data_IF_970248919899
#
_entry.id   IF_970248919899
#
_cell.length_a   1.000
_cell.length_b   1.000
_cell.length_c   1.000
_cell.angle_alpha   90.00
_cell.angle_beta   90.00
_cell.angle_gamma   90.00
#
_symmetry.space_group_name_H-M   'P 1'
#
loop_
_entity.id
_entity.type
_entity.pdbx_description
1 polymer ?
#
# COMPACT_ATOMS: atom_id res chain seq x y z
N UNK A 1 -27.02 -31.04 -10.76
CA UNK A 1 -27.60 -30.59 -11.84
C UNK A 1 -28.99 -30.25 -11.49
N UNK A 2 -29.09 -30.88 -10.77
CA UNK A 2 -30.96 -31.47 -10.52
C UNK A 2 -31.55 -30.23 -10.04
N UNK A 3 -31.15 -29.51 -9.40
CA UNK A 3 -31.71 -28.35 -8.59
C UNK A 3 -32.19 -27.17 -8.68
N UNK A 4 -31.76 -26.69 -9.87
CA UNK A 4 -32.25 -25.42 -11.04
C UNK A 4 -33.78 -25.48 -11.53
N UNK A 5 -34.28 -27.03 -11.37
CA UNK A 5 -35.51 -26.93 -11.66
C UNK A 5 -36.51 -27.69 -10.93
N UNK A 6 -36.28 -26.27 -9.83
CA UNK A 6 -37.29 -26.97 -8.33
C UNK A 6 -38.55 -25.96 -8.85
N UNK A 7 -39.76 -26.39 -8.65
CA UNK A 7 -40.86 -25.52 -9.04
C UNK A 7 -40.73 -24.39 -8.09
N UNK A 8 -40.31 -24.83 -6.85
CA UNK A 8 -40.15 -23.37 -5.84
C UNK A 8 -38.85 -22.45 -6.27
N UNK A 9 -38.43 -22.40 -7.24
CA UNK A 9 -37.44 -21.39 -7.79
C UNK A 9 -37.80 -20.98 -8.70
N UNK A 10 -38.47 -19.76 -8.27
CA UNK A 10 -38.63 -18.34 -9.32
C UNK A 10 -37.87 -18.04 -10.79
N UNK A 11 -36.13 -18.12 -10.27
CA UNK A 11 -35.54 -17.83 -10.85
C UNK A 11 -34.00 -18.02 -10.51
N UNK A 12 -32.70 -18.35 -11.01
CA UNK A 12 -31.54 -17.95 -10.80
C UNK A 12 -30.78 -16.35 -11.06
N UNK A 13 -30.31 -15.91 -9.37
CA UNK A 13 -30.25 -15.32 -10.03
C UNK A 13 -28.84 -14.74 -9.85
N UNK A 14 -27.91 -14.25 -10.84
CA UNK A 14 -26.23 -13.91 -11.04
C UNK A 14 -25.79 -13.41 -9.08
N UNK A 15 -25.19 -13.79 -8.87
CA UNK A 15 -24.53 -13.49 -7.66
C UNK A 15 -23.47 -12.92 -7.99
N UNK A 16 -22.68 -12.15 -9.03
CA UNK A 16 -21.66 -11.95 -9.11
C UNK A 16 -20.74 -10.56 -8.75
N UNK A 17 -20.79 -11.11 -7.38
CA UNK A 17 -20.54 -10.22 -6.31
C UNK A 17 -19.33 -10.93 -5.79
N UNK A 18 -18.05 -9.62 -6.30
CA UNK A 18 -16.82 -10.23 -6.01
C UNK A 18 -16.37 -10.74 -4.14
N UNK A 19 -15.62 -11.80 -3.67
CA UNK A 19 -15.68 -12.93 -2.81
C UNK A 19 -14.96 -11.41 -1.96
N UNK A 20 -14.03 -10.81 -2.28
CA UNK A 20 -13.40 -10.14 -1.36
C UNK A 20 -14.50 -8.79 -0.64
N UNK A 21 -15.20 -8.41 -1.84
CA UNK A 21 -16.25 -7.15 -1.33
C UNK A 21 -17.27 -7.79 -0.30
N UNK A 22 -17.74 -9.57 -0.40
CA UNK A 22 -18.19 -9.91 0.51
C UNK A 22 -17.96 -10.16 1.78
N UNK A 23 -16.19 -10.39 1.85
CA UNK A 23 -15.80 -10.57 3.17
C UNK A 23 -15.84 -8.80 3.79
N UNK A 24 -15.95 -7.42 2.93
CA UNK A 24 -15.65 -6.49 3.45
C UNK A 24 -17.16 -6.20 4.03
N UNK A 25 -18.33 -6.59 3.29
CA UNK A 25 -19.71 -5.85 3.84
C UNK A 25 -19.73 -6.92 5.15
N UNK A 26 -19.49 -8.79 5.25
CA UNK A 26 -19.81 -9.25 6.38
C UNK A 26 -18.71 -9.01 7.80
N UNK A 27 -17.52 -8.67 7.53
CA UNK A 27 -16.42 -8.56 8.06
C UNK A 27 -16.43 -7.17 7.64
N UNK A 28 -15.26 -6.56 8.84
CA UNK A 28 -14.56 -5.26 8.69
C UNK A 28 -13.35 -4.99 8.80
N UNK A 29 -13.11 -3.85 9.09
CA UNK A 29 -11.65 -3.83 9.54
C UNK A 29 -11.07 -3.86 10.71
N UNK A 30 -11.91 -4.82 11.61
CA UNK A 30 -11.31 -5.43 13.05
C UNK A 30 -12.39 -6.57 13.00
N UNK A 31 -11.92 -7.65 13.53
CA UNK A 31 -13.25 -8.97 14.08
C UNK A 31 -12.58 -9.72 14.64
N UNK A 32 -13.00 -10.28 15.56
CA UNK A 32 -12.78 -11.24 16.68
C UNK A 32 -13.47 -13.07 15.89
N UNK A 33 -12.61 -13.39 16.84
CA UNK A 33 -13.24 -15.42 17.05
C UNK A 33 -14.71 -15.27 17.93
N UNK A 34 -15.86 -15.98 17.14
CA UNK A 34 -17.10 -15.98 18.00
C UNK A 34 -16.48 -16.73 19.12
N UNK A 35 -17.59 -16.13 20.25
CA UNK A 35 -17.04 -16.86 21.57
C UNK A 35 -17.13 -18.26 21.70
N UNK A 36 -18.33 -19.34 21.00
CA UNK A 36 -18.04 -20.51 20.68
C UNK A 36 -17.47 -21.26 20.20
N UNK A 37 -16.72 -20.18 19.12
CA UNK A 37 -15.58 -21.15 18.84
C UNK A 37 -13.99 -21.19 19.05
N UNK A 38 -14.06 -20.12 20.78
CA UNK A 38 -12.80 -20.12 20.88
C UNK A 38 -12.03 -21.37 21.34
N UNK A 39 -13.00 -22.83 21.31
CA UNK A 39 -12.33 -23.77 22.11
C UNK A 39 -11.96 -24.89 20.91
N UNK A 40 -12.42 -24.71 19.78
CA UNK A 40 -12.52 -26.09 19.02
C UNK A 40 -11.08 -26.01 18.07
N UNK A 41 -10.64 -25.08 18.10
CA UNK A 41 -9.30 -24.87 17.05
C UNK A 41 -7.86 -24.38 17.90
N UNK A 42 -7.96 -24.49 19.18
CA UNK A 42 -6.17 -24.10 19.80
C UNK A 42 -5.33 -24.40 19.20
N UNK A 43 -5.38 -25.61 18.70
CA UNK A 43 -3.71 -26.36 18.32
C UNK A 43 -3.69 -25.66 16.89
N UNK A 44 -4.41 -25.73 15.84
CA UNK A 44 -3.93 -25.21 14.55
C UNK A 44 -4.27 -23.54 14.41
N UNK A 45 -4.81 -22.75 14.98
CA UNK A 45 -4.55 -21.31 14.76
C UNK A 45 -5.17 -20.96 13.49
N UNK A 46 -5.71 -22.01 12.76
CA UNK A 46 -6.95 -21.66 12.03
C UNK A 46 -8.57 -21.49 11.72
N UNK A 47 -8.41 -20.75 11.14
CA UNK A 47 -10.17 -20.21 11.25
C UNK A 47 -10.73 -19.74 9.84
N UNK A 48 -11.89 -20.53 9.73
CA UNK A 48 -13.26 -20.00 8.78
C UNK A 48 -13.70 -18.56 8.62
N UNK A 49 -13.58 -17.53 7.79
CA UNK A 49 -14.34 -16.28 7.74
C UNK A 49 -15.54 -16.45 8.23
N UNK A 50 -16.37 -17.56 8.25
CA UNK A 50 -17.95 -17.62 9.40
C UNK A 50 -17.83 -18.06 10.73
N UNK A 51 -16.02 -18.39 11.54
CA UNK A 51 -16.20 -17.94 12.74
C UNK A 51 -15.85 -16.78 13.22
N UNK A 52 -15.94 -15.69 12.64
CA UNK A 52 -15.27 -14.73 13.21
C UNK A 52 -16.26 -13.68 13.06
N UNK A 53 -16.57 -12.51 14.11
CA UNK A 53 -17.86 -11.77 13.60
C UNK A 53 -17.20 -10.23 13.78
N UNK A 54 -17.29 -9.18 13.16
CA UNK A 54 -17.93 -8.08 13.11
C UNK A 54 -17.48 -7.41 14.72
N UNK A 55 -15.83 -6.14 14.78
CA UNK A 55 -16.06 -5.66 16.03
C UNK A 55 -16.12 -3.96 15.46
N UNK A 56 -16.84 -4.09 16.57
CA UNK A 56 -17.15 -2.47 16.35
C UNK A 56 -15.58 -1.22 16.98
N UNK A 57 -15.48 -0.21 16.51
CA UNK A 57 -14.43 0.77 16.75
C UNK A 57 -14.46 1.43 17.73
N UNK A 58 -15.55 0.90 18.99
CA UNK A 58 -16.03 1.82 20.30
C UNK A 58 -15.12 1.02 21.04
N UNK A 59 -15.15 -0.12 20.69
CA UNK A 59 -14.37 -1.66 21.23
C UNK A 59 -12.73 -1.72 21.54
N UNK A 60 -12.05 -1.55 19.38
CA UNK A 60 -10.48 -1.88 19.53
C UNK A 60 -10.88 -0.47 18.27
N UNK A 61 -9.39 -0.01 18.06
CA UNK A 61 -9.29 1.03 17.20
C UNK A 61 -8.64 0.33 16.58
N UNK A 62 -8.73 0.42 15.12
CA UNK A 62 -8.02 -0.11 13.80
C UNK A 62 -6.97 0.46 13.34
N UNK A 63 -5.58 -0.20 13.54
CA UNK A 63 -4.63 0.13 13.52
C UNK A 63 -4.00 1.36 14.09
N UNK A 64 -3.69 1.59 15.37
CA UNK A 64 -3.11 2.54 16.37
C UNK A 64 -1.79 2.93 16.20
N UNK A 65 -1.45 4.50 15.57
CA UNK A 65 -0.14 4.72 15.18
C UNK A 65 1.05 4.10 15.91
N UNK A 66 2.21 3.64 15.17
CA UNK A 66 3.09 2.80 16.04
C UNK A 66 3.19 1.15 15.41
N UNK A 67 1.87 0.89 15.70
CA UNK A 67 1.86 0.11 15.75
C UNK A 67 2.76 -1.23 14.41
N UNK A 68 2.08 -0.66 13.34
CA UNK A 68 3.21 -1.09 12.33
C UNK A 68 4.15 -0.19 11.53
N UNK A 69 5.07 -0.71 10.91
CA UNK A 69 6.14 0.09 10.14
C UNK A 69 5.79 -0.01 9.01
N UNK A 70 5.54 1.35 8.45
CA UNK A 70 5.60 2.04 6.84
C UNK A 70 6.87 1.90 6.22
N UNK A 71 6.83 1.12 5.14
CA UNK A 71 7.83 1.52 4.00
C UNK A 71 7.13 2.04 3.01
N UNK A 72 7.98 2.80 2.25
CA UNK A 72 7.83 3.83 0.66
C UNK A 72 8.35 3.29 0.03
N UNK A 73 7.53 2.94 -1.40
CA UNK A 73 7.73 2.49 -2.72
C UNK A 73 7.91 3.33 -3.83
N UNK A 74 8.00 4.27 -4.78
CA UNK A 74 8.04 4.79 -5.51
C UNK A 74 8.13 4.18 -6.65
N UNK A 75 7.03 3.75 -7.93
CA UNK A 75 7.96 3.30 -8.87
C UNK A 75 7.29 4.04 -10.45
N UNK A 76 7.73 5.03 -11.09
CA UNK A 76 7.57 5.23 -12.45
C UNK A 76 8.37 5.22 -13.38
N UNK A 77 7.77 4.36 -14.61
CA UNK A 77 8.51 4.45 -15.86
C UNK A 77 8.00 4.96 -16.74
N UNK A 78 8.34 5.54 -17.69
CA UNK A 78 8.18 6.20 -18.78
C UNK A 78 8.95 6.41 -20.14
N UNK A 79 8.80 6.33 -20.83
CA UNK A 79 9.40 5.78 -22.77
C UNK A 79 10.72 5.31 -22.32
N UNK A 80 10.92 4.11 -21.66
CA UNK A 80 12.19 3.27 -21.78
C UNK A 80 13.17 3.81 -20.56
N UNK A 81 12.86 4.61 -19.79
CA UNK A 81 13.21 5.20 -18.39
C UNK A 81 12.63 4.67 -16.94
N UNK A 82 13.07 4.37 -16.41
CA UNK A 82 12.68 3.85 -14.65
C UNK A 82 13.43 4.86 -13.33
N UNK A 83 12.46 5.26 -12.96
CA UNK A 83 12.91 5.58 -12.01
C UNK A 83 11.73 4.71 -10.41
N UNK A 84 13.09 4.20 -9.63
CA UNK A 84 12.26 3.52 -8.42
C UNK A 84 12.86 4.01 -6.93
N UNK A 85 12.46 4.54 -6.01
CA UNK A 85 12.82 4.70 -5.20
C UNK A 85 12.60 4.00 -3.43
N UNK A 86 13.30 3.01 -2.77
CA UNK A 86 12.62 2.30 -1.60
C UNK A 86 12.63 3.16 -0.56
N UNK A 87 12.37 4.01 0.56
CA UNK A 87 12.33 4.70 1.38
C UNK A 87 12.04 4.27 2.90
N UNK A 88 13.15 3.97 3.41
CA UNK A 88 13.00 2.80 4.58
C UNK A 88 13.48 4.18 6.02
N UNK A 89 12.33 4.14 6.88
CA UNK A 89 12.23 5.11 7.70
C UNK A 89 13.00 5.17 8.83
N UNK A 90 13.26 3.83 9.13
CA UNK A 90 13.81 3.32 11.02
C UNK A 90 15.54 3.99 10.70
N UNK A 91 16.03 3.63 9.30
CA UNK A 91 17.48 3.57 9.35
C UNK A 91 17.73 4.92 8.46
N UNK A 92 17.04 5.71 7.77
CA UNK A 92 16.89 6.94 6.96
C UNK A 92 17.55 6.40 6.01
N UNK A 93 17.48 5.17 5.60
CA UNK A 93 18.00 4.91 4.28
C UNK A 93 16.99 4.85 2.89
N UNK A 94 17.55 5.09 1.80
CA UNK A 94 16.88 5.41 0.66
C UNK A 94 17.67 4.42 -0.61
N UNK A 95 17.19 4.08 -0.73
CA UNK A 95 17.84 3.02 -2.34
C UNK A 95 16.56 4.00 -3.40
N UNK A 96 17.95 4.24 -4.45
CA UNK A 96 17.25 4.50 -5.81
C UNK A 96 18.10 3.91 -6.73
N UNK A 97 17.11 3.43 -7.77
CA UNK A 97 17.77 2.65 -8.79
C UNK A 97 16.83 3.70 -10.07
N UNK A 98 17.87 4.24 -11.18
CA UNK A 98 17.77 4.94 -12.58
C UNK A 98 17.70 3.64 -13.76
N UNK A 99 16.96 3.85 -14.49
CA UNK A 99 17.14 2.90 -15.70
C UNK A 99 17.55 4.17 -16.60
N UNK A 100 18.76 4.43 -17.68
CA UNK A 100 19.02 5.30 -18.67
C UNK A 100 19.85 4.38 -19.40
N UNK A 101 19.94 5.45 -20.56
CA UNK A 101 20.58 5.12 -21.70
C UNK A 101 22.45 5.12 -21.41
N UNK A 102 22.60 6.04 -20.26
CA UNK A 102 23.95 6.13 -20.10
C UNK A 102 24.30 5.79 -18.80
N UNK A 103 25.01 5.57 -18.27
CA UNK A 103 25.47 5.16 -16.85
C UNK A 103 25.73 6.41 -15.84
N UNK A 104 25.22 7.61 -16.33
CA UNK A 104 25.56 8.83 -15.96
C UNK A 104 24.65 9.31 -14.68
N UNK A 105 25.04 10.04 -13.79
CA UNK A 105 24.08 10.32 -12.38
C UNK A 105 24.11 11.70 -12.68
N UNK A 106 23.17 12.12 -12.71
CA UNK A 106 22.59 13.73 -12.93
C UNK A 106 21.62 13.74 -11.31
N UNK A 107 22.12 13.09 -10.43
CA UNK A 107 20.90 13.30 -9.23
C UNK A 107 21.57 14.83 -8.88
N UNK A 108 20.47 15.67 -8.31
CA UNK A 108 20.54 17.05 -7.77
C UNK A 108 21.30 16.30 -5.68
N UNK A 109 21.59 17.16 -5.14
CA UNK A 109 21.20 17.18 -3.97
C UNK A 109 20.12 16.86 -3.31
N UNK A 110 19.77 15.65 -2.93
CA UNK A 110 18.31 15.18 -2.38
C UNK A 110 17.91 15.24 -1.09
N UNK A 111 19.21 15.48 -0.28
CA UNK A 111 19.02 15.99 1.24
C UNK A 111 18.69 17.38 1.70
N UNK A 112 19.09 18.52 0.43
CA UNK A 112 18.75 19.70 0.65
C UNK A 112 17.18 19.86 -0.42
N UNK A 113 17.03 18.91 -1.20
CA UNK A 113 15.83 18.85 -1.90
C UNK A 113 14.37 18.70 -1.23
N UNK A 114 14.29 17.64 -0.06
CA UNK A 114 13.88 16.89 0.78
C UNK A 114 13.41 17.83 1.93
N UNK A 115 14.44 18.69 2.22
CA UNK A 115 14.26 19.88 3.34
C UNK A 115 13.90 20.97 2.88
N UNK A 116 14.33 21.18 2.00
CA UNK A 116 12.88 22.26 0.82
C UNK A 116 11.37 22.11 0.86
N UNK A 117 11.22 20.49 0.66
CA UNK A 117 10.04 20.28 0.47
C UNK A 117 9.07 20.13 1.82
N UNK A 118 10.25 19.83 3.00
CA UNK A 118 9.62 19.75 3.75
C UNK A 118 9.44 20.83 4.59
N UNK A 119 9.79 21.91 4.40
CA UNK A 119 9.96 23.49 4.97
C UNK A 119 8.52 23.96 4.46
N UNK A 120 8.37 23.83 2.95
CA UNK A 120 7.28 24.24 2.54
C UNK A 120 6.35 23.76 2.94
N UNK A 121 6.06 22.10 3.57
CA UNK A 121 4.80 22.20 4.18
C UNK A 121 4.80 22.79 5.81
N UNK A 122 5.78 22.89 6.57
CA UNK A 122 5.95 23.36 7.67
C UNK A 122 5.24 24.59 7.95
N UNK A 123 5.48 25.58 6.63
CA UNK A 123 5.09 27.02 6.35
C UNK A 123 3.28 26.58 6.44
N UNK A 124 2.93 25.84 5.52
CA UNK A 124 1.24 25.37 5.46
C UNK A 124 0.55 24.83 6.33
N UNK A 125 1.69 24.82 7.92
CA UNK A 125 1.35 24.10 9.31
C UNK A 125 0.72 22.72 9.44
N UNK A 126 1.18 22.19 8.44
CA UNK A 126 1.35 20.33 8.34
C UNK A 126 2.77 20.05 9.62
N UNK A 127 2.01 19.43 10.68
CA UNK A 127 2.46 18.67 11.55
C UNK A 127 3.84 18.44 11.18
N UNK A 128 4.78 18.21 12.11
CA UNK A 128 6.38 17.77 12.24
C UNK A 128 6.44 16.83 12.09
N UNK A 129 6.03 15.61 13.19
CA UNK A 129 5.30 14.39 13.36
C UNK A 129 4.78 13.55 11.78
N UNK A 130 4.26 14.19 10.60
CA UNK A 130 3.93 13.61 9.31
C UNK A 130 4.93 13.78 8.42
N UNK A 131 5.98 14.49 8.59
CA UNK A 131 6.67 14.91 7.90
C UNK A 131 8.35 14.23 8.10
N UNK A 132 9.14 13.40 7.11
CA UNK A 132 10.10 13.08 7.07
C UNK A 132 11.34 14.29 7.00
N UNK A 133 11.44 14.55 8.37
CA UNK A 133 12.56 15.72 8.16
C UNK A 133 14.13 15.33 8.58
N UNK A 134 14.07 13.80 9.45
CA UNK A 134 15.70 14.29 9.64
C UNK A 134 16.28 13.39 8.23
N UNK A 135 17.76 13.12 8.59
CA UNK A 135 18.61 13.16 7.37
C UNK A 135 19.17 12.21 6.91
N UNK A 136 18.53 11.96 5.64
CA UNK A 136 18.43 10.57 4.97
C UNK A 136 19.91 10.22 3.82
N UNK A 137 20.15 9.04 4.62
CA UNK A 137 21.49 8.21 3.10
C UNK A 137 20.84 7.08 2.31
N UNK A 138 21.45 8.44 1.43
CA UNK A 138 20.49 8.02 -0.45
C UNK A 138 21.71 7.28 -1.23
N UNK A 139 21.29 5.90 -1.58
CA UNK A 139 22.02 5.28 -2.23
C UNK A 139 21.35 4.70 -3.48
N UNK A 140 22.19 6.22 -4.76
CA UNK A 140 21.56 5.72 -6.17
C UNK A 140 22.51 5.11 -6.85
N UNK A 141 21.88 4.01 -7.94
CA UNK A 141 22.61 3.15 -8.65
C UNK A 141 21.88 3.45 -10.36
N UNK A 142 22.53 3.92 -10.98
CA UNK A 142 22.27 3.99 -12.46
C UNK A 142 22.78 3.04 -13.44
N UNK A 143 21.80 2.54 -13.85
CA UNK A 143 21.84 1.07 -14.81
C UNK A 143 21.25 1.03 -15.99
N UNK A 144 21.81 0.74 -17.44
CA UNK A 144 21.33 0.36 -18.33
C UNK A 144 20.35 -0.44 -18.87
N UNK A 145 20.52 -1.69 -18.08
CA UNK A 145 19.50 -2.82 -17.62
C UNK A 145 18.65 -2.82 -16.83
N UNK A 146 17.30 -3.05 -17.47
CA UNK A 146 16.49 -3.15 -16.18
C UNK A 146 16.44 -4.50 -15.28
N UNK A 147 16.87 -5.35 -15.78
CA UNK A 147 17.08 -6.67 -14.83
C UNK A 147 17.92 -6.66 -13.68
N UNK A 148 18.83 -5.58 -13.75
CA UNK A 148 19.91 -5.23 -13.01
C UNK A 148 19.23 -4.47 -11.83
N UNK A 149 18.12 -3.70 -11.83
CA UNK A 149 17.71 -2.92 -11.05
C UNK A 149 16.49 -3.57 -10.12
N UNK A 150 16.07 -4.63 -11.07
CA UNK A 150 14.54 -5.41 -10.42
C UNK A 150 15.31 -6.47 -9.74
N UNK A 151 16.42 -7.10 -9.99
CA UNK A 151 17.15 -8.07 -9.26
C UNK A 151 17.41 -7.15 -7.83
N UNK A 152 18.01 -6.11 -7.89
CA UNK A 152 18.91 -5.55 -7.01
C UNK A 152 17.53 -5.04 -5.79
N UNK A 153 16.40 -4.32 -6.38
CA UNK A 153 15.24 -4.40 -5.69
C UNK A 153 14.70 -5.47 -4.90
N UNK A 154 14.63 -6.73 -5.44
CA UNK A 154 14.09 -7.44 -5.05
C UNK A 154 14.42 -8.25 -4.00
N UNK A 155 16.05 -8.31 -3.97
CA UNK A 155 16.57 -8.36 -2.68
C UNK A 155 16.79 -7.55 -1.75
N UNK A 156 16.93 -6.38 -2.08
CA UNK A 156 16.39 -5.23 -0.98
C UNK A 156 15.35 -5.49 -0.25
N UNK A 157 14.11 -6.22 -1.11
CA UNK A 157 12.77 -6.12 -0.34
C UNK A 157 12.84 -7.68 0.56
N UNK A 158 13.84 -8.06 -0.20
CA UNK A 158 13.66 -9.70 0.65
C UNK A 158 14.27 -9.95 2.16
N UNK A 159 15.97 -9.08 1.76
CA UNK A 159 16.56 -8.45 3.20
C UNK A 159 15.71 -7.84 4.39
N UNK A 160 14.34 -7.20 3.96
CA UNK A 160 13.99 -6.70 5.01
C UNK A 160 13.22 -7.26 6.34
N UNK A 161 12.70 -8.62 5.53
CA UNK A 161 12.12 -9.45 6.54
C UNK A 161 13.32 -9.95 7.50
N UNK A 162 14.33 -10.54 7.01
CA UNK A 162 15.56 -10.91 8.09
C UNK A 162 15.58 -9.93 8.89
N UNK A 163 16.11 -8.87 8.53
CA UNK A 163 16.34 -7.64 9.34
C UNK A 163 15.27 -7.16 10.69
N UNK A 164 14.18 -7.76 10.32
CA UNK A 164 13.07 -7.60 10.75
C UNK A 164 13.15 -8.80 11.84
N UNK A 165 13.10 -10.30 11.45
CA UNK A 165 13.61 -11.22 12.47
C UNK A 165 14.70 -10.69 13.57
N UNK A 166 15.93 -9.87 12.90
CA UNK A 166 16.92 -9.96 13.53
C UNK A 166 17.09 -8.81 14.38
N UNK A 167 16.04 -7.59 14.03
CA UNK A 167 16.18 -6.81 15.18
C UNK A 167 15.10 -6.82 16.17
N UNK A 168 14.08 -7.41 16.05
CA UNK A 168 12.65 -7.82 16.68
C UNK A 168 11.83 -6.41 16.76
N UNK A 169 11.89 -5.44 15.17
CA UNK A 169 11.13 -4.22 14.59
C UNK A 169 9.67 -4.92 14.65
N UNK A 170 9.34 -3.94 14.63
CA UNK A 170 7.23 -3.67 14.70
C UNK A 170 7.41 -4.33 13.33
N UNK A 171 5.91 -5.10 12.94
CA UNK A 171 5.33 -5.75 11.59
C UNK A 171 5.72 -4.36 10.36
N UNK A 172 6.30 -4.95 9.66
CA UNK A 172 6.51 -3.99 8.04
C UNK A 172 5.54 -3.91 6.98
N UNK A 173 4.94 -3.03 6.99
CA UNK A 173 3.92 -2.90 5.38
C UNK A 173 4.14 -2.03 4.22
N UNK A 174 4.23 -2.23 2.95
CA UNK A 174 4.38 -1.37 2.41
C UNK A 174 3.86 -0.74 1.58
N UNK A 175 3.84 1.11 1.56
CA UNK A 175 3.03 1.63 0.80
C UNK A 175 3.70 2.12 -0.75
N UNK A 176 2.83 1.04 -2.12
CA UNK A 176 3.47 1.56 -3.16
C UNK A 176 3.06 2.37 -3.82
N UNK A 177 3.33 3.52 -4.62
CA UNK A 177 2.87 4.02 -5.30
C UNK A 177 3.75 4.02 -6.87
N UNK A 178 2.83 3.42 -8.28
CA UNK A 178 3.58 2.97 -9.16
C UNK A 178 2.13 3.49 -10.42
N UNK A 179 2.90 3.90 -11.27
CA UNK A 179 2.29 3.67 -13.00
C UNK A 179 2.30 2.08 -13.35
N UNK A 180 3.01 1.26 -12.72
CA UNK A 180 3.08 -0.37 -13.04
C UNK A 180 1.86 -0.67 -11.90
N UNK A 181 1.34 -1.61 -12.63
CA UNK A 181 0.06 -2.09 -11.94
C UNK A 181 0.99 -3.35 -11.02
N UNK A 182 0.17 -3.57 -9.65
CA UNK A 182 0.91 -4.19 -8.59
C UNK A 182 0.76 -5.70 -8.82
N UNK A 183 -0.02 -6.16 -9.63
CA UNK A 183 -0.01 -7.94 -10.28
C UNK A 183 1.14 -7.78 -11.21
N UNK A 184 1.86 -6.86 -12.31
CA UNK A 184 2.58 -7.02 -13.10
C UNK A 184 3.83 -6.97 -12.16
N UNK A 185 4.25 -5.85 -10.74
CA UNK A 185 5.10 -5.88 -10.23
C UNK A 185 5.18 -7.22 -9.51
N UNK A 186 4.21 -7.80 -8.49
CA UNK A 186 4.16 -9.01 -7.95
C UNK A 186 5.00 -10.62 -8.62
N UNK A 187 4.33 -10.57 -10.39
CA UNK A 187 4.31 -11.71 -10.85
C UNK A 187 5.60 -11.68 -11.83
N UNK A 188 5.99 -10.46 -12.37
CA UNK A 188 7.33 -10.57 -13.38
C UNK A 188 8.62 -9.87 -12.59
N UNK A 189 8.56 -9.07 -12.02
CA UNK A 189 10.06 -7.90 -11.18
C UNK A 189 10.38 -8.12 -10.29
N UNK A 190 9.36 -8.11 -9.08
CA UNK A 190 9.74 -7.95 -7.55
C UNK A 190 8.69 -9.01 -6.92
N UNK A 191 9.14 -10.32 -6.62
CA UNK A 191 7.98 -11.43 -6.10
C UNK A 191 8.19 -11.07 -4.40
N UNK A 192 9.27 -10.47 -4.40
CA UNK A 192 9.29 -10.53 -2.71
C UNK A 192 8.30 -9.70 -2.27
N UNK A 193 7.78 -8.95 -2.83
CA UNK A 193 6.79 -7.87 -2.63
C UNK A 193 5.39 -8.96 -2.07
N UNK A 194 5.35 -9.93 -2.32
CA UNK A 194 4.33 -10.95 -1.64
C UNK A 194 4.24 -11.06 -0.63
N UNK A 195 5.65 -10.93 -0.21
CA UNK A 195 5.41 -11.31 1.39
C UNK A 195 5.25 -10.38 2.30
N UNK A 196 4.73 -9.20 2.10
CA UNK A 196 4.43 -8.15 3.01
C UNK A 196 3.06 -8.08 2.79
N UNK A 197 2.01 -7.24 3.62
CA UNK A 197 1.11 -6.62 3.30
C UNK A 197 1.56 -5.15 2.76
N UNK A 198 0.44 -4.82 1.86
CA UNK A 198 0.31 -3.76 0.85
C UNK A 198 -0.57 -2.64 0.77
N UNK A 199 -0.28 -1.37 0.59
CA UNK A 199 -1.18 -0.21 0.42
C UNK A 199 -1.24 0.31 -1.10
N UNK A 200 -2.14 0.42 -1.68
CA UNK A 200 -1.45 1.07 -3.03
C UNK A 200 -1.93 2.71 -2.61
N UNK A 201 -1.07 3.89 -3.16
CA UNK A 201 -1.45 4.83 -2.91
C UNK A 201 -1.92 5.33 -4.88
N UNK A 202 -3.03 5.84 -4.90
CA UNK A 202 -3.51 5.97 -6.38
C UNK A 202 -3.57 7.46 -6.96
N UNK A 203 -2.00 7.84 -6.45
CA UNK A 203 -1.62 8.93 -6.65
C UNK A 203 -0.97 8.85 -7.96
N UNK A 204 -1.08 9.40 -9.09
CA UNK A 204 -1.06 9.38 -10.75
C UNK A 204 0.03 10.60 -11.21
N UNK A 205 1.14 10.49 -11.23
CA UNK A 205 2.12 11.56 -12.06
C UNK A 205 1.58 11.86 -13.47
N UNK A 206 2.06 12.86 -14.02
CA UNK A 206 1.57 13.51 -15.24
C UNK A 206 2.19 12.27 -16.23
N UNK A 207 1.60 12.13 -17.24
CA UNK A 207 2.45 11.70 -18.64
C UNK A 207 3.47 12.32 -18.88
N UNK A 208 4.14 11.60 -19.66
CA UNK A 208 5.54 12.53 -20.23
C UNK A 208 6.53 13.13 -19.31
N UNK A 209 6.55 12.85 -18.01
CA UNK A 209 7.13 13.29 -17.02
C UNK A 209 8.72 13.23 -17.16
N UNK A 210 9.39 12.90 -18.07
CA UNK A 210 10.77 12.13 -18.75
C UNK A 210 11.44 12.54 -20.03
N UNK A 211 10.60 13.66 -20.40
CA UNK A 211 10.79 14.03 -21.51
C UNK A 211 12.01 15.57 -21.83
N UNK A 212 12.45 15.74 -20.48
CA UNK A 212 13.82 16.58 -20.83
C UNK A 212 15.13 16.38 -20.71
N UNK A 213 15.95 16.50 -20.86
CA UNK A 213 17.48 16.09 -20.94
C UNK A 213 17.76 15.85 -19.10
N UNK A 214 16.97 16.86 -18.62
CA UNK A 214 17.18 16.70 -17.20
C UNK A 214 16.28 16.34 -16.16
N UNK A 215 15.54 14.88 -16.54
CA UNK A 215 14.35 14.31 -16.81
C UNK A 215 14.95 13.43 -15.33
N UNK A 216 16.10 12.98 -14.68
CA UNK A 216 16.49 12.26 -13.51
C UNK A 216 16.79 13.21 -12.53
N UNK A 217 16.73 14.28 -12.68
CA UNK A 217 16.84 16.12 -11.64
C UNK A 217 14.99 15.78 -11.06
N UNK A 218 14.29 16.13 -12.07
CA UNK A 218 12.89 16.09 -12.67
C UNK A 218 11.88 14.75 -11.52
N UNK A 219 12.57 13.37 -12.12
CA UNK A 219 12.11 12.55 -10.64
C UNK A 219 12.37 12.72 -9.72
N UNK A 220 13.59 13.03 -9.53
CA UNK A 220 14.28 12.85 -8.38
C UNK A 220 13.27 13.79 -6.77
N UNK A 221 12.86 15.14 -7.65
CA UNK A 221 12.09 16.38 -7.08
C UNK A 221 10.72 15.52 -7.13
N UNK A 222 9.87 14.89 -8.11
CA UNK A 222 8.87 14.05 -8.07
C UNK A 222 8.78 13.33 -6.95
N UNK A 223 9.42 12.43 -7.18
CA UNK A 223 9.72 10.89 -5.93
C UNK A 223 9.93 11.33 -4.84
N UNK A 224 10.55 12.84 -4.05
CA UNK A 224 10.56 13.36 -3.12
C UNK A 224 9.25 13.95 -3.02
N UNK A 225 8.78 14.84 -3.36
CA UNK A 225 7.44 15.26 -2.77
C UNK A 225 6.82 14.35 -2.73
N UNK A 226 6.53 13.42 -3.19
CA UNK A 226 5.40 12.07 -2.93
C UNK A 226 5.41 11.61 -1.56
N UNK A 227 7.15 11.31 -1.33
CA UNK A 227 7.49 10.48 -0.24
C UNK A 227 7.05 11.62 1.14
N UNK A 228 7.74 12.97 1.23
CA UNK A 228 7.13 14.22 1.74
C UNK A 228 5.76 14.28 1.88
N UNK A 229 4.79 14.01 1.40
CA UNK A 229 3.25 13.49 1.11
C UNK A 229 3.18 12.18 1.75
N UNK A 230 3.69 10.92 1.46
CA UNK A 230 2.94 10.05 1.88
C UNK A 230 2.43 9.49 3.08
N UNK A 231 3.13 10.18 4.10
CA UNK A 231 2.60 9.88 5.66
C UNK A 231 1.00 10.35 6.17
N UNK A 232 1.24 11.91 5.17
CA UNK A 232 -0.39 12.56 5.40
C UNK A 232 -1.22 11.74 4.30
N UNK A 233 -1.40 11.23 3.46
CA UNK A 233 -1.83 10.87 2.89
C UNK A 233 -2.33 9.47 2.83
N UNK A 234 -1.03 8.32 4.03
CA UNK A 234 -1.86 7.49 4.54
C UNK A 234 -2.47 7.95 5.92
N UNK A 235 -2.43 8.69 6.65
CA UNK A 235 -3.36 8.61 7.86
C UNK A 235 -4.46 9.18 7.37
N UNK A 236 -4.53 10.35 6.18
CA UNK A 236 -6.42 10.44 5.58
C UNK A 236 -6.57 8.97 5.28
N UNK A 237 -5.88 8.46 4.37
CA UNK A 237 -6.88 7.25 4.00
C UNK A 237 -6.87 6.41 5.09
N UNK A 238 -6.50 6.00 6.33
CA UNK A 238 -6.95 4.90 7.40
C UNK A 238 -7.84 5.88 8.24
N UNK A 239 -8.07 7.33 8.17
CA UNK A 239 -9.14 7.84 8.88
C UNK A 239 -10.38 7.26 8.23
N UNK A 240 -10.19 7.20 6.72
CA UNK A 240 -11.60 6.93 5.93
C UNK A 240 -11.81 5.67 5.83
N UNK A 241 -10.51 4.43 6.05
CA UNK A 241 -10.71 3.16 6.27
C UNK A 241 -11.14 2.94 7.87
N UNK A 242 -10.94 3.79 8.94
CA UNK A 242 -12.29 3.48 10.07
C UNK A 242 -13.41 3.95 9.83
N UNK A 243 -13.57 5.38 9.22
CA UNK A 243 -15.03 5.14 8.94
C UNK A 243 -15.71 4.04 7.73
N UNK A 244 -15.42 3.44 6.83
CA UNK A 244 -15.70 2.84 6.31
C UNK A 244 -15.74 1.31 6.52
N UNK A 245 -15.25 1.26 7.82
CA UNK A 245 -15.13 -0.32 8.64
C UNK A 245 -14.08 -1.35 7.61
N UNK A 246 -13.26 -0.89 6.80
CA UNK A 246 -12.30 -1.74 5.60
C UNK A 246 -11.02 -1.70 5.65
N UNK A 247 -10.35 -2.95 5.76
CA UNK A 247 -8.95 -2.83 6.09
C UNK A 247 -7.78 -1.85 5.13
N UNK A 248 -6.47 -1.29 5.36
CA UNK A 248 -6.11 -0.46 4.89
C UNK A 248 -5.36 -0.76 3.47
N UNK A 249 -5.42 -1.63 3.64
CA UNK A 249 -5.03 -2.48 2.10
C UNK A 249 -6.11 -3.07 1.02
N UNK A 250 -7.21 -2.66 1.13
CA UNK A 250 -8.32 -2.44 0.69
C UNK A 250 -8.74 -0.84 0.15
N UNK A 251 -7.98 -0.54 0.54
CA UNK A 251 -8.60 0.98 0.39
C UNK A 251 -8.69 0.95 -1.36
N UNK A 252 -10.19 1.98 -1.62
CA UNK A 252 -10.42 1.44 -3.36
C UNK A 252 -9.53 3.21 -4.22
N UNK A 253 -10.14 2.93 -5.35
CA UNK A 253 -9.21 3.90 -6.08
C UNK A 253 -10.28 4.91 -5.84
N UNK A 254 -11.60 4.68 -6.19
CA UNK A 254 -13.03 5.91 -5.29
C UNK A 254 -13.33 5.36 -4.35
N UNK A 255 -13.10 6.07 -3.46
CA UNK A 255 -13.67 6.08 -2.37
C UNK A 255 -15.08 6.83 -1.80
N UNK A 256 -15.49 7.29 -2.11
CA UNK A 256 -16.96 7.98 -2.41
C UNK A 256 -17.68 7.23 -3.20
N UNK A 257 -17.68 6.16 -4.36
CA UNK A 257 -18.27 5.52 -5.10
C UNK A 257 -18.33 4.11 -4.27
N UNK A 258 -17.12 3.38 -3.71
CA UNK A 258 -17.10 2.42 -3.11
C UNK A 258 -17.79 2.65 -1.75
N UNK A 259 -18.21 3.37 -1.29
CA UNK A 259 -18.50 3.82 0.34
C UNK A 259 -19.94 3.66 -0.02
N UNK A 260 -20.43 4.20 -0.99
CA UNK A 260 -22.22 4.50 -1.18
C UNK A 260 -22.30 3.33 -1.48
N UNK A 261 -21.54 2.19 -2.57
CA UNK A 261 -21.87 0.74 -2.44
C UNK A 261 -22.04 -0.33 -1.38
N UNK A 262 -21.24 -0.36 -0.56
CA UNK A 262 -20.50 -1.33 0.54
C UNK A 262 -21.37 -0.86 1.94
N UNK A 263 -22.08 0.64 2.08
CA UNK A 263 -23.11 1.03 2.86
C UNK A 263 -24.14 0.42 2.65
N UNK A 264 -25.14 1.06 1.08
CA UNK A 264 -25.89 0.07 0.61
C UNK A 264 -26.00 -1.48 0.37
N UNK A 265 -25.18 -2.21 0.60
CA UNK A 265 -24.72 -3.42 0.73
C UNK A 265 -25.09 -4.33 2.35
N UNK A 266 -24.42 -3.32 3.32
CA UNK A 266 -24.80 -3.41 4.20
C UNK A 266 -26.15 -3.23 5.10
N UNK A 267 -26.40 -2.67 3.99
CA UNK A 267 -28.48 -1.92 4.63
C UNK A 267 -29.32 -3.05 4.43
N UNK A 268 -28.78 -3.42 3.13
CA UNK A 268 -29.53 -4.64 2.62
C UNK A 268 -29.42 -5.49 3.23
N UNK A 269 -28.11 -6.21 3.74
CA UNK A 269 -28.18 -7.62 4.42
C UNK A 269 -28.99 -7.28 5.85
N UNK A 270 -28.76 -5.83 6.40
CA UNK A 270 -29.29 -5.94 7.95
C UNK A 270 -30.94 -5.93 7.53
N UNK A 271 -31.65 -5.65 6.68
CA UNK A 271 -32.82 -5.84 6.00
C UNK A 271 -33.32 -7.26 5.34
N UNK A 272 -32.54 -8.29 5.81
CA UNK A 272 -32.91 -9.29 4.86
C UNK A 272 -33.00 -9.61 3.64
N UNK A 273 -32.14 -8.91 2.63
CA UNK A 273 -32.50 -8.30 1.08
C UNK A 273 -31.08 -8.91 0.53
#
# INVERSE_FOLDING_TARGET
MTDLSNPNIEGVYEMNVPLDFRLLITLSSICSLRKEQQHTNILSNLYQFDELEFLSLSEQTYLQSGTLQCIYLYIHQDNGKLFIALFIPNNSRVFIGILDSIRENHMPNLNKLLKNECEKRLQKGIDTNLLPINEHQFEVKVDTDIQNIWKRFNKIIASLRENDMETRTLSIYLAIQSNISICDLQSSMLSSLNDYPKVTLSIKDKTNLYKGLDWQRTAARHALQHYANANIILVNMLEQCRYLHIPLGNFPDDPCLFACDLFYARHLIKHNH
#
